data_IF_940261292122
#
_entry.id   IF_940261292122
#
_cell.length_a   1.000
_cell.length_b   1.000
_cell.length_c   1.000
_cell.angle_alpha   90.00
_cell.angle_beta   90.00
_cell.angle_gamma   90.00
#
_symmetry.space_group_name_H-M   'P 1'
#
loop_
_entity.id
_entity.type
_entity.pdbx_description
1 polymer ?
#
# COMPACT_ATOMS: atom_id res chain seq x y z
N UNK A 1 56.31 -28.31 34.40
CA UNK A 1 55.93 -29.50 33.29
C UNK A 1 55.62 -27.89 31.65
N UNK A 2 56.24 -28.27 31.31
CA UNK A 2 56.97 -27.16 29.76
C UNK A 2 56.06 -26.79 29.11
N UNK A 3 55.76 -25.25 28.98
CA UNK A 3 55.15 -24.62 27.70
C UNK A 3 54.65 -25.21 26.55
N UNK A 4 53.47 -24.65 26.23
CA UNK A 4 53.31 -24.90 24.65
C UNK A 4 52.57 -23.54 24.34
N UNK A 5 53.55 -23.05 23.06
CA UNK A 5 53.11 -21.60 22.73
C UNK A 5 52.65 -22.36 21.03
N UNK A 6 51.44 -21.77 20.92
CA UNK A 6 50.93 -21.80 19.61
C UNK A 6 50.42 -20.47 18.87
N UNK A 7 51.48 -19.63 18.03
CA UNK A 7 51.11 -18.53 17.11
C UNK A 7 50.05 -18.48 16.73
N UNK A 8 49.55 -17.31 16.66
CA UNK A 8 48.85 -16.54 15.87
C UNK A 8 49.76 -15.84 15.35
N UNK A 9 49.91 -16.03 13.97
CA UNK A 9 50.73 -14.89 13.13
C UNK A 9 49.83 -13.78 13.03
N UNK A 10 49.76 -12.33 13.46
CA UNK A 10 49.30 -11.31 12.86
C UNK A 10 50.37 -10.53 11.90
N UNK A 11 49.53 -11.10 11.30
CA UNK A 11 49.92 -9.95 9.41
C UNK A 11 49.54 -9.02 9.81
N UNK A 12 50.51 -7.51 10.23
CA UNK A 12 50.32 -6.20 9.82
C UNK A 12 49.94 -6.05 8.21
N UNK A 13 49.09 -5.81 8.00
CA UNK A 13 48.92 -5.28 6.67
C UNK A 13 49.53 -3.69 6.52
N UNK A 14 50.68 -2.98 5.99
CA UNK A 14 50.42 -1.57 5.91
C UNK A 14 50.13 -1.36 5.24
N UNK A 15 49.10 -0.48 4.51
CA UNK A 15 48.10 0.09 4.06
C UNK A 15 48.46 1.56 3.49
N UNK A 16 49.29 1.67 2.30
CA UNK A 16 49.63 3.12 1.87
C UNK A 16 48.19 4.04 1.99
N UNK A 17 49.16 5.13 2.86
CA UNK A 17 48.43 6.59 2.18
C UNK A 17 48.26 6.82 0.57
N UNK A 18 47.64 7.07 -0.03
CA UNK A 18 47.71 7.40 -1.29
C UNK A 18 47.78 9.19 -1.42
N UNK A 19 48.70 9.80 -1.90
CA UNK A 19 48.79 10.80 -2.12
C UNK A 19 48.07 11.45 -3.15
N UNK A 20 46.94 12.00 -2.71
CA UNK A 20 46.18 12.58 -3.23
C UNK A 20 46.66 13.69 -4.79
N UNK A 21 47.00 13.72 -5.51
CA UNK A 21 47.32 14.93 -6.30
C UNK A 21 46.14 15.70 -6.69
N UNK A 22 45.78 16.73 -5.81
CA UNK A 22 44.76 17.67 -6.55
C UNK A 22 45.47 17.94 -7.94
N UNK A 23 44.17 17.15 -8.35
CA UNK A 23 43.50 17.39 -9.90
C UNK A 23 42.58 19.01 -10.14
N UNK A 24 43.71 19.96 -10.58
CA UNK A 24 43.27 21.53 -11.06
C UNK A 24 42.07 21.48 -11.79
N UNK A 25 41.56 20.12 -12.38
CA UNK A 25 40.21 20.46 -12.73
C UNK A 25 39.10 20.27 -12.23
N UNK A 26 39.25 19.31 -11.06
CA UNK A 26 38.15 19.16 -10.34
C UNK A 26 38.02 20.06 -9.24
N UNK A 27 39.05 21.06 -8.62
CA UNK A 27 39.07 22.36 -7.91
C UNK A 27 38.05 23.43 -9.16
N UNK A 28 38.30 23.76 -10.30
CA UNK A 28 38.19 24.74 -10.84
C UNK A 28 36.31 24.21 -10.99
N UNK A 29 35.85 23.04 -11.26
CA UNK A 29 34.52 22.39 -11.31
C UNK A 29 33.87 22.81 -9.95
N UNK A 30 34.52 22.43 -8.76
CA UNK A 30 33.80 22.58 -7.53
C UNK A 30 33.65 24.28 -7.04
N UNK A 31 34.20 25.10 -7.59
CA UNK A 31 34.11 26.75 -7.67
C UNK A 31 33.29 27.28 -8.85
N UNK A 32 33.06 26.40 -9.64
CA UNK A 32 32.25 26.89 -11.14
C UNK A 32 31.14 26.58 -10.64
N UNK A 33 30.68 25.25 -9.72
CA UNK A 33 29.51 24.54 -8.82
C UNK A 33 29.29 24.99 -7.75
N UNK A 34 29.74 25.90 -7.40
CA UNK A 34 29.73 27.21 -6.03
C UNK A 34 29.00 28.15 -6.25
N UNK A 35 29.32 28.51 -7.70
CA UNK A 35 29.36 30.04 -8.09
C UNK A 35 28.21 29.98 -8.63
N UNK A 36 27.41 28.98 -9.26
CA UNK A 36 26.56 28.70 -9.74
C UNK A 36 25.29 28.54 -8.55
N UNK A 37 25.47 27.84 -7.45
CA UNK A 37 25.03 27.60 -6.67
C UNK A 37 24.40 28.91 -5.75
N UNK A 38 25.24 30.42 -5.70
CA UNK A 38 25.11 31.44 -5.05
C UNK A 38 24.34 32.45 -5.93
N UNK A 39 23.96 31.92 -7.35
CA UNK A 39 23.25 33.38 -8.13
C UNK A 39 21.44 33.09 -8.05
N UNK A 40 21.10 31.78 -7.54
CA UNK A 40 19.66 31.02 -7.61
C UNK A 40 18.88 31.69 -6.81
N UNK A 41 19.21 32.64 -5.44
CA UNK A 41 17.79 33.13 -5.05
C UNK A 41 17.62 34.71 -5.65
N UNK A 42 16.84 34.42 -6.53
CA UNK A 42 15.43 35.11 -7.25
C UNK A 42 14.61 35.46 -6.19
N UNK A 43 14.62 36.19 -5.12
CA UNK A 43 12.91 36.63 -4.94
C UNK A 43 12.17 37.00 -5.43
N UNK A 44 11.25 35.91 -5.93
CA UNK A 44 10.09 36.19 -6.79
C UNK A 44 9.07 36.52 -5.25
N UNK A 45 8.67 37.59 -5.65
CA UNK A 45 7.52 38.17 -4.76
C UNK A 45 6.37 37.51 -4.80
N UNK A 46 5.72 36.79 -3.80
CA UNK A 46 5.02 35.61 -4.02
C UNK A 46 3.54 36.90 -3.85
N UNK A 47 3.06 36.53 -5.28
CA UNK A 47 2.13 37.16 -5.40
C UNK A 47 0.75 37.20 -4.33
N UNK A 48 0.25 38.13 -3.66
CA UNK A 48 -0.97 38.01 -2.22
C UNK A 48 -1.82 36.92 -3.14
N UNK A 49 -2.04 36.13 -2.48
CA UNK A 49 -3.42 35.13 -2.96
C UNK A 49 -4.79 35.91 -2.76
N UNK A 50 -5.61 35.94 -3.87
CA UNK A 50 -6.74 36.44 -3.73
C UNK A 50 -7.43 36.38 -2.47
N UNK A 51 -8.62 37.30 -1.68
CA UNK A 51 -9.18 36.89 -0.59
C UNK A 51 -9.72 35.85 -0.81
N UNK A 52 -9.78 34.79 -0.13
CA UNK A 52 -10.16 33.41 -0.08
C UNK A 52 -11.95 33.56 0.54
N UNK A 53 -12.70 33.35 -0.54
CA UNK A 53 -14.17 33.55 -0.51
C UNK A 53 -14.62 32.89 0.77
N UNK A 54 -14.88 33.46 1.74
CA UNK A 54 -15.64 32.91 2.49
C UNK A 54 -16.15 31.72 2.51
N UNK A 55 -15.59 30.76 3.49
CA UNK A 55 -16.53 29.06 3.17
C UNK A 55 -17.57 29.24 3.32
N UNK A 56 -18.45 28.48 2.73
CA UNK A 56 -19.97 28.64 2.28
C UNK A 56 -19.86 27.36 4.13
N UNK A 57 -20.76 27.87 5.28
CA UNK A 57 -21.22 26.77 6.35
C UNK A 57 -21.40 25.64 5.80
N UNK A 58 -20.37 24.68 5.49
CA UNK A 58 -21.15 23.40 5.95
C UNK A 58 -22.35 23.19 6.46
N UNK A 59 -23.12 22.24 5.69
CA UNK A 59 -24.65 22.42 6.37
C UNK A 59 -23.99 20.83 7.94
N UNK A 60 -24.95 21.53 8.70
CA UNK A 60 -23.96 20.64 9.96
C UNK A 60 -25.05 19.59 10.12
N UNK A 61 -25.78 19.10 9.14
CA UNK A 61 -26.99 17.83 9.04
C UNK A 61 -25.87 17.11 8.60
N UNK A 62 -25.64 15.56 9.19
CA UNK A 62 -25.06 14.42 8.66
C UNK A 62 -25.34 14.07 7.13
N UNK A 63 -24.35 14.76 6.21
CA UNK A 63 -24.95 14.09 4.71
C UNK A 63 -25.80 12.89 4.05
N UNK A 64 -26.73 12.62 4.22
CA UNK A 64 -27.09 11.54 3.79
C UNK A 64 -27.20 11.59 1.98
N UNK A 65 -26.82 10.49 1.93
CA UNK A 65 -26.47 10.30 0.29
C UNK A 65 -28.06 10.59 -0.58
N UNK A 66 -28.54 10.89 -1.23
CA UNK A 66 -29.60 11.40 -1.92
C UNK A 66 -30.12 10.30 -2.55
N UNK A 67 -31.66 10.03 -1.92
CA UNK A 67 -32.23 9.26 -2.30
C UNK A 67 -31.78 7.76 -2.86
N UNK A 68 -31.53 6.80 -2.09
CA UNK A 68 -31.35 5.31 -2.99
C UNK A 68 -29.97 5.62 -3.42
N UNK A 69 -29.23 6.63 -3.62
CA UNK A 69 -27.50 6.75 -3.74
C UNK A 69 -26.52 6.24 -2.94
N UNK A 70 -25.55 5.16 -3.06
CA UNK A 70 -24.76 4.44 -2.86
C UNK A 70 -23.26 5.74 -2.67
N UNK A 71 -22.67 6.29 -1.52
CA UNK A 71 -21.80 7.02 -1.26
C UNK A 71 -20.50 5.84 -1.22
N UNK A 72 -19.61 4.97 -1.78
CA UNK A 72 -18.42 4.34 -1.50
C UNK A 72 -17.09 5.55 -0.95
N UNK A 73 -16.67 5.47 -0.31
CA UNK A 73 -14.84 5.77 -0.05
C UNK A 73 -14.05 4.68 0.33
N UNK A 74 -13.01 4.39 0.10
CA UNK A 74 -11.91 3.51 0.09
C UNK A 74 -11.19 4.42 1.39
N UNK A 75 -11.78 3.94 2.53
CA UNK A 75 -11.29 4.08 3.62
C UNK A 75 -9.89 3.47 4.07
N UNK A 76 -8.70 3.92 4.31
CA UNK A 76 -7.28 3.33 4.49
C UNK A 76 -7.33 3.60 6.58
N UNK A 77 -6.85 3.10 6.84
CA UNK A 77 -6.26 3.44 8.25
C UNK A 77 -5.49 4.62 8.18
N UNK A 78 -5.43 5.45 9.50
CA UNK A 78 -5.12 6.52 9.95
C UNK A 78 -3.78 6.39 9.80
N UNK A 79 -2.82 7.77 10.01
CA UNK A 79 -2.07 8.04 10.73
C UNK A 79 -1.52 7.59 12.31
N UNK A 80 -2.71 7.14 12.88
CA UNK A 80 -2.72 6.81 14.93
C UNK A 80 -2.97 5.52 14.44
N UNK A 81 -3.53 4.40 13.21
CA UNK A 81 -4.17 3.03 13.45
C UNK A 81 -5.00 3.15 13.98
N UNK A 82 -5.96 4.29 14.01
CA UNK A 82 -7.47 3.63 14.15
C UNK A 82 -8.17 4.03 13.35
N UNK A 83 -8.51 2.79 12.36
CA UNK A 83 -9.07 2.43 11.37
C UNK A 83 -11.09 2.68 12.19
N UNK A 84 -11.30 2.81 13.07
CA UNK A 84 -13.35 2.65 13.44
C UNK A 84 -12.95 4.49 13.34
N UNK A 85 -11.83 5.24 14.21
CA UNK A 85 -12.00 6.68 13.78
C UNK A 85 -12.11 7.39 12.66
N UNK A 86 -11.11 6.27 11.52
CA UNK A 86 -11.16 7.24 10.08
C UNK A 86 -12.46 6.37 9.55
N UNK A 87 -13.34 5.31 9.76
CA UNK A 87 -14.24 5.05 9.65
C UNK A 87 -15.98 5.51 9.91
N UNK A 88 -15.50 6.14 10.65
CA UNK A 88 -16.91 7.01 11.95
C UNK A 88 -16.74 8.62 10.68
N UNK A 89 -15.77 9.28 10.30
CA UNK A 89 -15.33 10.20 10.04
C UNK A 89 -15.94 9.87 8.43
N UNK A 90 -15.95 8.77 7.79
CA UNK A 90 -16.23 8.70 6.40
C UNK A 90 -17.78 8.58 6.76
N UNK A 91 -18.57 7.64 7.31
CA UNK A 91 -19.60 8.04 7.77
C UNK A 91 -20.46 9.24 8.25
N UNK A 92 -19.68 10.37 8.93
CA UNK A 92 -20.11 11.74 9.56
C UNK A 92 -20.16 12.53 7.54
N UNK A 93 -19.62 12.33 6.57
CA UNK A 93 -19.36 12.85 5.16
C UNK A 93 -20.73 11.97 4.07
N UNK A 94 -21.96 10.69 4.66
CA UNK A 94 -22.79 10.19 4.41
C UNK A 94 -22.28 8.85 3.42
N UNK A 95 -21.02 8.21 3.73
CA UNK A 95 -20.19 6.92 3.37
C UNK A 95 -21.49 5.84 3.77
N UNK A 96 -21.99 5.16 3.15
CA UNK A 96 -22.81 3.97 2.98
C UNK A 96 -22.09 2.62 2.48
N UNK A 97 -21.32 2.69 2.08
CA UNK A 97 -20.69 1.32 1.49
C UNK A 97 -18.74 1.68 1.78
N UNK A 98 -18.00 0.60 1.78
CA UNK A 98 -16.50 1.22 1.39
C UNK A 98 -16.05 0.02 0.51
N UNK A 99 -14.75 -0.07 0.04
CA UNK A 99 -13.88 -1.22 -0.73
C UNK A 99 -13.23 -2.00 -0.08
N UNK A 100 -13.78 -3.18 -0.27
CA UNK A 100 -12.44 -4.05 0.12
C UNK A 100 -11.56 -4.71 -0.86
N UNK A 101 -10.70 -4.66 -1.15
CA UNK A 101 -9.71 -5.67 -1.99
C UNK A 101 -9.28 -6.77 -1.58
N UNK A 102 -9.18 -7.79 -2.03
CA UNK A 102 -8.64 -8.60 -1.37
C UNK A 102 -7.92 -9.52 -2.74
N UNK A 103 -6.78 -10.10 -2.78
CA UNK A 103 -5.64 -10.77 -3.65
C UNK A 103 -6.23 -11.89 -3.83
N UNK A 104 -6.29 -12.59 -5.19
CA UNK A 104 -6.73 -14.21 -5.66
C UNK A 104 -5.62 -15.12 -4.80
N UNK A 105 -4.62 -14.81 -4.75
CA UNK A 105 -3.15 -15.70 -4.58
C UNK A 105 -2.99 -15.86 -3.18
N UNK A 106 -3.42 -14.39 -2.19
CA UNK A 106 -4.25 -14.83 -0.73
C UNK A 106 -5.16 -15.78 -0.43
N UNK A 107 -6.56 -15.60 -0.79
CA UNK A 107 -7.42 -16.41 -0.82
C UNK A 107 -7.18 -17.85 -1.32
N UNK A 108 -6.99 -18.19 -2.39
CA UNK A 108 -6.50 -19.79 -2.76
C UNK A 108 -4.62 -19.78 -2.74
N UNK A 109 -4.45 -20.24 -1.39
CA UNK A 109 -2.67 -20.78 -0.96
C UNK A 109 -2.13 -21.71 -2.17
N UNK A 110 -2.67 -22.71 -2.34
CA UNK A 110 -2.72 -23.54 -2.80
C UNK A 110 -3.88 -24.34 -3.82
N UNK A 111 -3.59 -25.30 -4.98
CA UNK A 111 -4.22 -25.72 -6.16
C UNK A 111 -6.09 -26.29 -5.26
N UNK A 112 -6.89 -25.58 -5.01
CA UNK A 112 -8.77 -25.66 -4.77
C UNK A 112 -8.43 -25.43 -3.74
N UNK A 113 -7.36 -24.83 -2.80
CA UNK A 113 -7.33 -24.83 -1.46
C UNK A 113 -7.39 -23.02 -0.99
N UNK A 114 -8.86 -22.54 -0.89
CA UNK A 114 -9.20 -21.73 0.07
C UNK A 114 -8.86 -21.31 1.32
N UNK A 115 -7.46 -20.80 1.82
CA UNK A 115 -7.28 -20.77 3.06
C UNK A 115 -6.52 -19.59 3.55
N UNK A 116 -7.16 -18.51 3.61
CA UNK A 116 -6.53 -17.21 3.58
C UNK A 116 -6.07 -16.99 5.08
N UNK A 117 -4.84 -15.78 5.28
CA UNK A 117 -4.21 -15.51 6.34
C UNK A 117 -3.60 -13.95 6.41
N UNK A 118 -3.90 -12.98 7.28
CA UNK A 118 -5.35 -13.49 7.95
C UNK A 118 -6.52 -13.39 7.15
N UNK A 119 -7.44 -14.04 7.52
CA UNK A 119 -8.73 -14.46 6.53
C UNK A 119 -9.53 -13.19 6.71
N UNK A 120 -9.12 -11.69 5.80
CA UNK A 120 -10.12 -10.45 5.30
C UNK A 120 -11.33 -10.56 5.59
N UNK A 121 -11.91 -11.73 4.38
CA UNK A 121 -13.24 -12.08 3.80
C UNK A 121 -14.14 -11.75 5.41
N UNK A 122 -13.89 -13.12 6.36
CA UNK A 122 -14.47 -13.32 7.48
C UNK A 122 -14.40 -12.23 8.67
N UNK A 123 -13.31 -11.46 8.63
CA UNK A 123 -13.14 -10.04 9.55
C UNK A 123 -14.10 -8.98 9.11
N UNK A 124 -14.23 -8.89 7.67
CA UNK A 124 -15.48 -7.94 7.06
C UNK A 124 -16.87 -8.31 7.26
N UNK A 125 -16.89 -9.66 7.80
CA UNK A 125 -18.55 -10.05 7.53
C UNK A 125 -18.43 -9.86 8.97
N UNK A 126 -17.54 -9.96 9.95
CA UNK A 126 -17.83 -9.83 11.26
C UNK A 126 -17.94 -8.28 11.66
N UNK A 127 -17.01 -7.49 11.10
CA UNK A 127 -16.82 -6.10 11.91
C UNK A 127 -17.95 -5.25 10.48
N UNK A 128 -17.95 -4.92 9.48
CA UNK A 128 -18.60 -4.25 8.61
C UNK A 128 -20.28 -4.06 8.57
N UNK A 129 -20.83 -5.14 8.94
CA UNK A 129 -22.48 -5.43 9.09
C UNK A 129 -22.61 -4.60 10.83
N UNK A 130 -21.99 -4.71 11.83
CA UNK A 130 -21.99 -4.16 12.85
C UNK A 130 -21.67 -2.98 12.59
N UNK A 131 -21.24 -1.83 12.17
CA UNK A 131 -20.88 -0.03 11.73
C UNK A 131 -21.86 0.03 10.58
N UNK A 132 -23.39 -0.77 10.08
CA UNK A 132 -24.32 -0.60 8.83
C UNK A 132 -23.72 0.11 7.81
N UNK A 133 -22.47 -0.60 7.00
CA UNK A 133 -21.74 -0.40 6.38
C UNK A 133 -21.82 -1.23 5.14
N UNK A 134 -21.88 -0.93 4.35
CA UNK A 134 -22.28 -2.32 2.86
C UNK A 134 -20.48 -2.45 2.22
N UNK A 135 -20.41 -3.66 2.08
CA UNK A 135 -19.03 -3.82 1.43
C UNK A 135 -19.30 -3.88 -0.19
N UNK A 136 -18.70 -3.15 -0.72
CA UNK A 136 -18.14 -3.59 -2.80
C UNK A 136 -16.73 -4.70 -2.33
N UNK A 137 -16.48 -5.71 -3.01
CA UNK A 137 -15.66 -6.66 -2.75
C UNK A 137 -15.20 -6.67 -4.14
N UNK A 138 -13.48 -6.53 -3.92
CA UNK A 138 -12.74 -6.91 -4.86
C UNK A 138 -11.95 -7.40 -5.12
N UNK A 139 -12.20 -9.00 -5.81
CA UNK A 139 -11.09 -9.93 -5.90
C UNK A 139 -9.64 -9.63 -7.09
N UNK A 140 -9.05 -9.09 -6.51
CA UNK A 140 -8.09 -8.64 -7.59
C UNK A 140 -6.80 -9.74 -8.03
N UNK A 141 -6.75 -9.49 -9.31
CA UNK A 141 -5.35 -10.42 -10.26
C UNK A 141 -4.44 -9.87 -10.55
N UNK A 142 -4.53 -8.33 -10.36
CA UNK A 142 -3.32 -7.66 -10.75
C UNK A 142 -2.99 -6.65 -9.51
N UNK A 143 -1.96 -6.56 -9.03
CA UNK A 143 -1.97 -5.14 -8.01
C UNK A 143 -0.43 -4.30 -8.55
N UNK A 144 -1.21 -3.44 -9.10
CA UNK A 144 -0.32 -2.40 -9.65
C UNK A 144 0.58 -3.09 -11.22
N UNK A 145 1.53 -3.32 -10.54
CA UNK A 145 2.72 -4.23 -11.76
C UNK A 145 2.87 -5.43 -10.84
N UNK A 146 2.13 -6.25 -10.33
CA UNK A 146 2.57 -7.19 -9.54
C UNK A 146 1.05 -8.54 -10.13
N UNK A 147 1.37 -9.44 -10.98
CA UNK A 147 0.17 -10.93 -11.47
C UNK A 147 0.02 -11.18 -9.87
N UNK A 148 -1.06 -11.28 -8.88
CA UNK A 148 -1.66 -11.98 -8.20
C UNK A 148 -2.30 -13.29 -8.59
N UNK A 149 -2.43 -14.01 -9.69
CA UNK A 149 -2.42 -15.55 -9.67
C UNK A 149 -1.74 -16.25 -8.75
N UNK A 150 -2.97 -17.52 -8.25
CA UNK A 150 -2.01 -18.36 -7.65
C UNK A 150 -0.74 -19.12 -8.12
N UNK A 151 -0.21 -19.48 -7.37
CA UNK A 151 1.56 -19.70 -7.45
C UNK A 151 1.75 -21.06 -9.05
N UNK A 152 0.60 -21.88 -9.00
CA UNK A 152 0.80 -22.99 -10.34
C UNK A 152 0.49 -22.51 -11.23
N UNK A 153 -0.26 -21.37 -11.68
CA UNK A 153 -1.12 -20.74 -12.69
C UNK A 153 0.24 -19.13 -13.14
N UNK A 154 1.47 -18.81 -12.17
CA UNK A 154 2.12 -18.00 -12.53
C UNK A 154 2.16 -18.27 -14.09
N UNK A 155 2.51 -16.68 -14.99
CA UNK A 155 3.16 -17.15 -15.93
C UNK A 155 2.02 -17.45 -16.94
N UNK A 156 0.85 -18.03 -16.48
CA UNK A 156 -0.57 -18.96 -17.85
C UNK A 156 -0.76 -16.83 -18.17
N UNK A 157 -1.40 -17.07 -19.22
CA UNK A 157 -2.20 -16.03 -19.63
C UNK A 157 -3.60 -15.89 -19.12
N UNK A 158 -4.38 -14.85 -19.21
CA UNK A 158 -5.39 -14.83 -18.62
C UNK A 158 -6.44 -15.17 -19.17
N UNK A 159 -6.38 -15.66 -20.30
CA UNK A 159 -7.93 -16.30 -21.48
C UNK A 159 -7.16 -17.94 -21.31
N UNK A 160 -5.95 -18.56 -20.35
CA UNK A 160 -5.82 -19.81 -20.33
C UNK A 160 -7.03 -20.30 -19.78
N UNK A 161 -7.77 -21.80 -20.46
CA UNK A 161 -8.55 -22.20 -19.54
C UNK A 161 -9.10 -23.10 -18.64
N UNK A 162 -7.55 -22.98 -17.65
CA UNK A 162 -7.23 -23.32 -16.09
C UNK A 162 -7.70 -21.76 -15.25
N UNK A 163 -6.80 -21.02 -15.89
CA UNK A 163 -7.16 -19.65 -15.19
C UNK A 163 -8.73 -18.99 -15.10
N UNK A 164 -9.39 -19.32 -15.99
CA UNK A 164 -10.80 -19.00 -16.14
C UNK A 164 -11.29 -19.74 -15.22
N UNK A 165 -11.32 -21.15 -15.47
CA UNK A 165 -12.45 -21.85 -14.38
C UNK A 165 -11.72 -21.90 -13.41
N UNK A 166 -10.43 -21.75 -12.68
CA UNK A 166 -10.31 -21.58 -11.15
C UNK A 166 -10.60 -20.28 -10.48
N UNK A 167 -10.54 -19.38 -11.60
CA UNK A 167 -11.04 -17.93 -11.11
C UNK A 167 -12.31 -18.01 -11.07
N UNK A 168 -13.65 -18.61 -12.07
CA UNK A 168 -15.15 -18.97 -11.67
C UNK A 168 -15.48 -19.81 -10.62
N UNK A 169 -14.36 -20.72 -10.38
CA UNK A 169 -14.59 -21.29 -8.85
C UNK A 169 -14.40 -20.86 -7.69
N UNK A 170 -13.63 -19.60 -7.62
CA UNK A 170 -13.28 -18.90 -6.61
C UNK A 170 -14.30 -17.77 -6.87
N UNK A 171 -15.11 -17.36 -7.54
CA UNK A 171 -16.21 -16.62 -8.09
C UNK A 171 -17.66 -17.18 -6.83
N UNK A 172 -17.53 -18.58 -7.22
CA UNK A 172 -18.70 -19.57 -7.21
C UNK A 172 -18.80 -19.57 -5.07
N UNK A 173 -17.62 -19.96 -5.26
CA UNK A 173 -17.17 -19.78 -3.56
C UNK A 173 -17.69 -18.83 -2.96
N UNK A 174 -16.51 -17.35 -3.23
CA UNK A 174 -17.36 -16.35 -2.47
C UNK A 174 -18.95 -15.73 -2.89
N UNK A 175 -19.68 -16.17 -3.71
CA UNK A 175 -21.34 -15.97 -4.01
C UNK A 175 -22.09 -17.04 -3.33
N UNK A 176 -21.64 -18.26 -3.13
CA UNK A 176 -22.49 -19.02 -2.45
C UNK A 176 -22.74 -18.70 -0.97
N UNK A 177 -24.08 -19.34 -0.61
CA UNK A 177 -24.69 -19.28 0.61
C UNK A 177 -23.99 -19.59 2.08
N UNK A 178 -22.83 -20.48 1.71
CA UNK A 178 -22.11 -21.43 2.64
C UNK A 178 -21.06 -20.01 3.55
N UNK A 179 -20.98 -19.12 2.77
CA UNK A 179 -19.85 -17.83 3.12
C UNK A 179 -20.34 -16.88 3.47
N UNK A 180 -22.31 -17.09 3.45
CA UNK A 180 -23.13 -15.95 4.65
C UNK A 180 -22.99 -16.81 5.80
N UNK A 181 -22.50 -17.89 6.53
CA UNK A 181 -22.68 -18.64 7.18
C UNK A 181 -21.35 -19.51 8.08
N UNK A 182 -19.89 -18.20 8.39
CA UNK A 182 -19.53 -18.52 9.37
C UNK A 182 -18.47 -20.17 9.61
N UNK A 183 -18.39 -21.13 8.44
CA UNK A 183 -17.86 -22.41 8.88
C UNK A 183 -16.33 -22.08 7.78
N UNK A 184 -15.54 -21.71 8.65
CA UNK A 184 -13.98 -21.64 8.25
C UNK A 184 -13.30 -21.75 9.48
#
# INVERSE_FOLDING_TARGET
MKQIISRLGFKVWATAVPVFRFNKIAVLLALIFLAVVAAGCGETAVPTPPPIPASTPIPTDAAAPRDGRTLSLDVTEAADNDFDAALQRAKAVGVTAVTLTVYWDEIETEPGVHNPNPNWLEIANLYYPTQEVAVSLTISVIDTNNLRLPSDLAGQPFDDPAVIGRFNSLFDLASSPHWQQNDF
#
